data_IF_494410178608
#
_entry.id   IF_494410178608
#
_cell.length_a   1.000
_cell.length_b   1.000
_cell.length_c   1.000
_cell.angle_alpha   90.00
_cell.angle_beta   90.00
_cell.angle_gamma   90.00
#
_symmetry.space_group_name_H-M   'P 1'
#
loop_
_entity.id
_entity.type
_entity.pdbx_description
1 polymer ?
#
# COMPACT_ATOMS: atom_id res chain seq x y z
N UNK A 1 19.73 18.19 -11.81
CA UNK A 1 19.44 16.70 -11.38
C UNK A 1 17.97 16.50 -10.80
N UNK A 2 17.94 15.65 -11.17
CA UNK A 2 16.40 14.64 -10.75
C UNK A 2 15.72 13.76 -10.45
N UNK A 3 14.83 13.09 -9.77
CA UNK A 3 14.31 12.55 -8.90
C UNK A 3 13.59 11.82 -9.74
N UNK A 4 13.38 10.37 -9.94
CA UNK A 4 12.81 9.54 -9.93
C UNK A 4 11.68 8.70 -8.83
N UNK A 5 10.09 8.90 -9.47
CA UNK A 5 9.68 7.97 -7.96
C UNK A 5 8.63 6.89 -8.80
N UNK A 6 8.76 5.88 -8.42
CA UNK A 6 7.82 4.41 -9.34
C UNK A 6 8.53 4.69 -10.53
N UNK A 7 9.96 4.15 -10.93
CA UNK A 7 10.18 3.96 -12.15
C UNK A 7 9.41 3.20 -13.19
N UNK A 8 8.35 2.28 -12.54
CA UNK A 8 7.31 1.41 -13.14
C UNK A 8 7.78 -0.12 -13.87
N UNK A 9 7.10 -0.75 -14.34
CA UNK A 9 7.23 -2.17 -14.72
C UNK A 9 8.31 -1.87 -15.54
N UNK A 10 9.37 -3.42 -15.49
CA UNK A 10 10.47 -3.61 -16.20
C UNK A 10 10.05 -3.91 -17.90
N UNK A 11 9.80 -2.81 -18.43
CA UNK A 11 9.54 -2.00 -19.66
C UNK A 11 10.80 -1.69 -20.55
N UNK A 12 11.38 -1.90 -21.45
CA UNK A 12 12.14 -1.39 -22.24
C UNK A 12 11.79 0.10 -23.18
N UNK A 13 10.83 0.19 -23.54
CA UNK A 13 10.37 1.71 -23.92
C UNK A 13 9.79 2.51 -22.88
N UNK A 14 9.22 2.17 -21.71
CA UNK A 14 9.42 3.37 -20.82
C UNK A 14 10.42 3.59 -19.76
N UNK A 15 11.34 2.90 -19.84
CA UNK A 15 12.94 3.26 -19.72
C UNK A 15 13.39 4.20 -20.73
N UNK A 16 13.31 4.07 -21.97
CA UNK A 16 13.42 4.93 -23.10
C UNK A 16 12.77 6.30 -22.81
N UNK A 17 11.29 6.08 -22.74
CA UNK A 17 10.56 7.33 -22.37
C UNK A 17 10.82 8.06 -21.19
N UNK A 18 11.18 7.44 -20.09
CA UNK A 18 12.49 8.37 -18.82
C UNK A 18 12.97 9.23 -19.30
N UNK A 19 13.79 8.38 -19.83
CA UNK A 19 15.42 9.03 -19.99
C UNK A 19 14.95 10.16 -21.22
N UNK A 20 14.49 9.91 -22.03
CA UNK A 20 14.07 10.20 -23.34
C UNK A 20 13.09 11.75 -22.81
N UNK A 21 12.84 11.95 -21.65
CA UNK A 21 12.19 13.22 -20.92
C UNK A 21 13.15 14.11 -20.05
N UNK A 22 13.95 13.83 -19.74
CA UNK A 22 15.68 14.66 -19.47
C UNK A 22 15.73 15.64 -20.46
N UNK A 23 15.40 16.99 -19.81
CA UNK A 23 15.89 18.22 -20.75
C UNK A 23 17.37 18.33 -20.83
N UNK A 24 17.79 18.56 -21.85
CA UNK A 24 19.71 19.10 -21.85
C UNK A 24 20.21 19.39 -20.54
N UNK A 25 21.27 18.31 -20.17
CA UNK A 25 22.33 18.82 -19.04
C UNK A 25 21.48 17.98 -17.68
N UNK A 26 20.36 17.71 -17.71
CA UNK A 26 19.86 16.96 -16.77
C UNK A 26 20.24 15.70 -16.41
N UNK A 27 20.22 14.56 -15.30
CA UNK A 27 20.36 13.57 -15.23
C UNK A 27 19.88 13.16 -13.89
N UNK A 28 19.45 11.95 -13.86
CA UNK A 28 18.92 11.16 -12.83
C UNK A 28 19.52 10.93 -11.49
N UNK A 29 19.58 11.37 -10.24
CA UNK A 29 20.16 11.23 -9.35
C UNK A 29 20.03 10.17 -8.44
N UNK A 30 18.64 10.12 -8.39
CA UNK A 30 17.99 9.47 -7.52
C UNK A 30 16.76 8.78 -7.95
N UNK A 31 16.49 7.36 -7.12
CA UNK A 31 15.63 6.36 -7.83
C UNK A 31 14.74 5.93 -6.70
N UNK A 32 13.33 6.36 -6.25
CA UNK A 32 13.13 6.45 -5.31
C UNK A 32 11.49 5.71 -5.53
N UNK A 33 10.96 4.21 -4.67
CA UNK A 33 10.38 3.54 -4.78
C UNK A 33 9.15 3.43 -3.80
N UNK A 34 8.35 3.53 -3.61
CA UNK A 34 7.09 3.98 -2.32
C UNK A 34 7.08 2.70 -2.03
N UNK A 35 6.99 1.45 -2.91
CA UNK A 35 6.88 -0.04 -2.72
C UNK A 35 7.44 -0.94 -3.29
N UNK A 36 7.25 -2.10 -2.97
CA UNK A 36 8.36 -3.54 -3.68
C UNK A 36 6.86 -4.04 -4.39
N UNK A 37 6.48 -3.67 -5.08
CA UNK A 37 5.17 -4.03 -6.30
C UNK A 37 6.08 -3.94 -7.35
N UNK A 38 5.77 -4.38 -8.31
CA UNK A 38 6.80 -4.96 -9.40
C UNK A 38 6.44 -3.64 -10.61
N UNK A 39 5.02 -2.99 -10.92
CA UNK A 39 4.55 -2.21 -11.25
C UNK A 39 5.34 -0.85 -11.07
N UNK A 40 5.84 -0.77 -9.20
CA UNK A 40 6.69 0.57 -8.92
C UNK A 40 8.18 0.31 -9.38
N UNK A 41 8.57 -0.93 -8.61
CA UNK A 41 9.97 -0.94 -8.73
C UNK A 41 10.55 -2.09 -10.03
N UNK A 42 9.90 -2.50 -10.81
CA UNK A 42 10.43 -3.29 -11.30
C UNK A 42 11.36 -3.12 -12.17
N UNK A 43 11.43 -1.52 -13.06
CA UNK A 43 12.15 -0.74 -13.76
C UNK A 43 13.33 -0.27 -12.96
N UNK A 44 13.52 -0.36 -11.85
CA UNK A 44 14.33 0.37 -11.19
C UNK A 44 15.85 0.06 -11.41
N UNK A 45 16.53 -1.66 -11.26
CA UNK A 45 17.25 -1.90 -11.60
C UNK A 45 18.24 -1.52 -13.19
N UNK A 46 16.97 -1.39 -14.12
CA UNK A 46 17.43 -1.14 -15.54
C UNK A 46 17.89 0.40 -15.50
N UNK A 47 17.21 0.86 -14.52
CA UNK A 47 17.55 2.65 -14.48
C UNK A 47 18.62 3.18 -13.84
N UNK A 48 18.75 2.21 -12.86
CA UNK A 48 19.87 2.27 -11.82
C UNK A 48 21.25 2.10 -12.52
N UNK A 49 21.12 0.59 -13.86
CA UNK A 49 22.89 0.77 -14.55
C UNK A 49 22.74 1.53 -15.68
N UNK A 50 21.27 2.10 -15.88
CA UNK A 50 21.83 3.13 -17.47
C UNK A 50 21.94 4.55 -16.77
N UNK A 51 22.04 4.99 -15.25
CA UNK A 51 22.29 6.34 -14.99
C UNK A 51 22.97 6.25 -13.81
N UNK A 52 23.31 5.13 -12.90
CA UNK A 52 24.03 5.51 -11.97
C UNK A 52 23.71 5.85 -10.70
N UNK A 53 22.19 6.00 -10.67
CA UNK A 53 21.68 6.63 -9.52
C UNK A 53 21.31 5.52 -8.62
N UNK A 54 21.37 5.52 -7.49
CA UNK A 54 21.16 4.88 -6.28
C UNK A 54 19.34 4.67 -5.89
N UNK A 55 19.18 3.22 -5.68
CA UNK A 55 17.78 3.00 -5.57
C UNK A 55 17.51 3.21 -3.83
N UNK A 56 16.28 3.88 -3.61
CA UNK A 56 15.99 4.41 -2.51
C UNK A 56 14.24 3.58 -1.92
N UNK A 57 14.33 2.84 -0.98
CA UNK A 57 13.02 2.64 -0.60
C UNK A 57 12.92 2.23 1.30
N UNK A 58 11.80 1.96 1.50
CA UNK A 58 11.97 1.58 3.12
C UNK A 58 13.09 0.27 3.00
N UNK A 59 13.10 -0.68 2.44
CA UNK A 59 13.84 -1.86 2.45
C UNK A 59 13.09 -2.86 1.51
N UNK A 60 13.02 -4.38 1.59
CA UNK A 60 12.90 -5.30 0.88
C UNK A 60 11.46 -5.46 0.81
N UNK A 61 11.02 -6.26 0.00
CA UNK A 61 9.41 -6.67 -0.17
C UNK A 61 9.16 -6.98 1.24
N UNK A 62 9.96 -7.48 2.37
CA UNK A 62 9.44 -8.36 3.25
C UNK A 62 9.63 -6.90 4.43
N UNK A 63 10.27 -6.07 4.43
CA UNK A 63 10.67 -5.43 5.21
C UNK A 63 9.04 -4.40 5.95
N UNK A 64 8.72 -4.19 7.42
CA UNK A 64 8.02 -3.97 7.82
C UNK A 64 6.95 -4.44 8.42
N UNK A 65 6.95 -5.20 8.32
CA UNK A 65 5.63 -6.76 8.60
C UNK A 65 4.97 -6.26 9.89
N UNK A 66 3.67 -6.28 9.91
CA UNK A 66 4.08 -6.18 11.85
C UNK A 66 3.78 -7.69 12.27
N UNK A 67 3.83 -7.84 13.45
CA UNK A 67 4.19 -9.41 13.92
C UNK A 67 3.16 -10.57 13.85
N UNK A 68 1.83 -9.77 13.33
CA UNK A 68 0.88 -11.03 13.05
C UNK A 68 0.95 -11.31 11.87
N UNK A 69 1.17 -10.05 11.24
CA UNK A 69 1.68 -10.10 9.56
C UNK A 69 2.69 -11.28 9.47
N UNK A 70 3.48 -11.24 9.85
CA UNK A 70 4.83 -12.49 9.52
C UNK A 70 4.54 -13.33 10.35
N UNK A 71 4.10 -13.33 11.68
CA UNK A 71 3.04 -14.73 11.95
C UNK A 71 2.27 -15.19 10.79
N UNK A 72 1.90 -14.85 10.26
CA UNK A 72 0.96 -15.21 9.37
C UNK A 72 1.28 -15.72 8.07
N UNK A 73 2.08 -15.09 7.78
CA UNK A 73 3.15 -15.08 6.15
C UNK A 73 3.74 -16.50 6.53
N UNK A 74 4.54 -16.82 8.01
CA UNK A 74 5.33 -18.24 8.16
C UNK A 74 4.23 -19.50 8.72
N UNK A 75 3.24 -18.72 8.98
CA UNK A 75 1.85 -19.98 8.57
C UNK A 75 1.80 -20.34 7.46
N UNK A 76 2.21 -19.96 6.17
CA UNK A 76 1.89 -19.81 4.46
C UNK A 76 0.86 -19.41 3.98
N UNK A 77 0.40 -17.71 4.64
CA UNK A 77 -0.81 -17.30 3.97
C UNK A 77 0.34 -16.22 2.93
N UNK A 78 -0.11 -16.61 1.80
CA UNK A 78 0.67 -16.21 0.66
C UNK A 78 0.31 -14.63 0.00
N UNK A 79 0.40 -13.56 0.03
CA UNK A 79 0.04 -12.29 -0.91
C UNK A 79 -0.80 -12.57 -1.90
N UNK A 80 -1.90 -11.76 -2.51
CA UNK A 80 -2.51 -11.70 -3.56
C UNK A 80 -2.48 -11.45 -4.83
N UNK A 81 -1.17 -11.40 -5.33
CA UNK A 81 -1.16 -11.16 -6.96
C UNK A 81 -1.05 -9.86 -7.28
N UNK A 82 -1.06 -9.19 -6.21
CA UNK A 82 -0.46 -7.62 -6.40
C UNK A 82 1.09 -7.53 -7.15
N UNK A 83 1.39 -8.65 -7.63
CA UNK A 83 3.20 -8.19 -8.04
C UNK A 83 4.42 -8.08 -6.66
N UNK A 84 4.08 -8.37 -5.89
CA UNK A 84 5.40 -8.59 -5.12
C UNK A 84 6.53 -8.80 -5.30
N UNK A 85 7.34 -7.82 -5.72
CA UNK A 85 8.96 -7.91 -6.18
C UNK A 85 9.55 -8.85 -4.92
N UNK A 86 9.62 -10.10 -4.68
CA UNK A 86 10.73 -10.52 -3.60
C UNK A 86 12.34 -10.48 -4.08
N UNK A 87 12.83 -10.07 -5.31
CA UNK A 87 13.91 -9.80 -5.47
C UNK A 87 14.23 -8.53 -5.33
N UNK A 88 13.26 -7.51 -4.88
CA UNK A 88 14.16 -6.38 -5.23
C UNK A 88 14.58 -5.93 -4.12
N UNK A 89 15.54 -5.00 -4.14
CA UNK A 89 16.32 -4.92 -2.97
C UNK A 89 17.26 -3.22 -3.32
N UNK A 90 16.52 -2.14 -2.55
CA UNK A 90 17.14 -0.97 -2.76
C UNK A 90 18.80 -0.64 -2.21
N UNK A 91 19.31 0.25 -2.94
CA UNK A 91 21.12 0.03 -2.27
C UNK A 91 20.68 1.22 -1.09
N UNK A 92 19.83 1.90 -0.68
CA UNK A 92 19.62 1.97 0.64
C UNK A 92 18.29 2.43 1.27
N UNK A 93 18.32 2.25 2.66
CA UNK A 93 16.57 1.92 3.29
C UNK A 93 16.59 3.36 4.00
N UNK A 94 15.42 3.92 3.37
CA UNK A 94 15.17 4.87 4.13
C UNK A 94 13.92 5.04 4.86
N UNK A 95 13.67 5.57 5.56
CA UNK A 95 12.29 5.72 6.64
C UNK A 95 11.44 6.57 6.68
N UNK A 96 10.96 6.81 7.77
CA UNK A 96 10.18 8.19 8.15
C UNK A 96 11.03 9.31 8.47
N UNK A 97 10.74 10.52 7.95
CA UNK A 97 11.52 11.90 7.99
C UNK A 97 12.95 11.95 7.62
N UNK A 98 12.89 10.47 6.87
CA UNK A 98 14.20 10.63 5.56
C UNK A 98 13.87 11.94 5.07
N UNK A 99 15.01 12.39 4.78
CA UNK A 99 15.28 13.89 3.13
C UNK A 99 16.27 13.41 2.27
N UNK A 100 15.81 13.17 1.19
CA UNK A 100 16.35 13.59 0.19
C UNK A 100 16.38 14.54 -0.44
N UNK A 101 17.74 15.18 -0.80
CA UNK A 101 17.75 16.14 -1.54
C UNK A 101 18.67 16.44 -2.76
N UNK A 102 18.33 17.43 -4.26
CA UNK A 102 19.42 18.02 -5.00
C UNK A 102 19.25 18.89 -5.31
N UNK A 103 19.63 20.07 -5.60
CA UNK A 103 19.86 21.16 -6.66
C UNK A 103 18.15 21.64 -6.52
N UNK A 104 18.06 22.83 -5.75
CA UNK A 104 16.65 23.11 -5.92
C UNK A 104 15.44 22.20 -5.60
N UNK A 105 15.77 21.21 -5.18
CA UNK A 105 14.66 20.24 -4.67
C UNK A 105 14.79 19.73 -3.42
N UNK A 106 13.53 19.35 -2.44
CA UNK A 106 13.65 18.33 -0.79
C UNK A 106 12.57 17.99 -0.78
N UNK A 107 12.84 16.01 -1.03
CA UNK A 107 11.68 15.58 -0.44
C UNK A 107 11.54 15.18 0.72
N UNK A 108 10.90 14.88 1.85
CA UNK A 108 10.65 14.40 2.94
C UNK A 108 9.85 12.94 2.83
N UNK A 109 10.26 11.94 3.20
CA UNK A 109 9.99 10.32 3.18
C UNK A 109 8.72 10.77 4.46
N UNK A 110 7.81 9.49 4.11
CA UNK A 110 6.65 9.57 5.31
C UNK A 110 6.78 7.80 5.25
N UNK A 111 6.77 7.17 6.36
CA UNK A 111 6.36 5.85 6.39
C UNK A 111 4.56 5.47 6.69
N UNK A 112 3.97 5.20 5.11
CA UNK A 112 2.56 5.01 5.10
C UNK A 112 2.12 3.77 4.77
N UNK A 113 2.53 2.76 6.12
CA UNK A 113 2.17 1.34 6.19
C UNK A 113 0.61 1.21 6.12
N UNK A 114 0.09 -0.35 4.75
CA UNK A 114 -1.15 -0.67 5.47
C UNK A 114 -1.41 -1.36 4.03
N UNK A 115 -1.27 -0.82 2.50
CA UNK A 115 -1.47 -1.49 0.87
C UNK A 115 -0.17 -2.35 1.12
N UNK A 116 1.17 -1.66 1.67
CA UNK A 116 2.47 -2.47 1.81
C UNK A 116 2.78 -2.23 2.57
N UNK A 117 3.69 -2.97 3.84
CA UNK A 117 4.02 -3.00 5.49
C UNK A 117 5.43 -1.48 5.14
N UNK A 118 5.76 -1.91 4.02
CA UNK A 118 7.03 -0.80 3.68
C UNK A 118 6.66 -0.12 2.99
N UNK A 119 5.68 1.00 2.58
CA UNK A 119 5.28 1.80 2.29
C UNK A 119 5.39 3.24 2.64
N UNK A 120 6.13 3.97 1.14
CA UNK A 120 6.76 4.98 1.76
C UNK A 120 5.74 6.71 0.95
N UNK A 121 5.67 7.82 1.67
CA UNK A 121 5.39 8.46 0.52
C UNK A 121 6.52 9.16 0.73
N UNK A 122 6.16 10.37 -0.77
CA UNK A 122 7.57 11.47 -1.05
C UNK A 122 6.68 12.63 -0.74
N UNK A 123 7.02 13.78 0.45
CA UNK A 123 6.56 14.89 0.16
C UNK A 123 7.40 16.07 -0.25
N UNK A 124 6.84 16.69 -1.48
CA UNK A 124 7.44 17.87 -1.75
C UNK A 124 6.56 19.16 -2.61
N UNK A 125 7.02 20.18 -1.60
CA UNK A 125 6.33 21.47 -2.23
C UNK A 125 5.22 20.97 -2.18
N UNK A 126 4.30 20.52 -0.66
CA UNK A 126 2.95 20.68 -0.46
C UNK A 126 2.24 19.60 -1.16
N UNK A 127 2.89 18.86 -1.88
CA UNK A 127 2.56 17.73 -2.42
C UNK A 127 3.01 16.60 -1.40
N UNK A 128 2.04 15.42 -2.04
CA UNK A 128 2.40 13.99 -1.79
C UNK A 128 2.67 13.06 -2.64
N UNK A 129 3.76 12.53 -3.45
CA UNK A 129 3.60 11.44 -3.98
C UNK A 129 3.30 10.22 -2.88
N UNK A 130 1.91 9.38 -3.29
CA UNK A 130 1.72 8.90 -2.30
C UNK A 130 1.53 7.10 -2.92
N UNK A 131 2.00 6.67 -3.47
CA UNK A 131 1.98 5.64 -4.09
C UNK A 131 0.68 4.60 -4.35
N UNK A 132 0.48 4.19 -3.58
CA UNK A 132 -0.89 3.32 -3.93
C UNK A 132 -1.17 2.89 -2.62
N UNK A 133 -1.03 4.01 -1.53
CA UNK A 133 -1.80 4.06 -0.53
C UNK A 133 -3.23 4.56 -0.65
N UNK A 134 -3.25 5.87 -1.59
CA UNK A 134 -4.43 6.29 -1.91
C UNK A 134 -4.47 6.39 -3.48
N UNK A 135 -5.62 6.27 -4.15
CA UNK A 135 -5.95 6.15 -5.39
C UNK A 135 -7.44 7.08 -5.59
N UNK A 136 -6.92 7.90 -6.77
CA UNK A 136 -8.40 9.10 -6.90
C UNK A 136 -9.51 7.84 -7.30
N UNK A 137 -9.49 7.28 -8.02
CA UNK A 137 -10.97 6.61 -8.58
C UNK A 137 -10.85 5.42 -8.10
N UNK A 138 -10.55 4.70 -7.15
CA UNK A 138 -10.95 3.24 -6.35
C UNK A 138 -10.11 3.79 -4.72
N UNK A 139 -10.82 2.31 -4.04
CA UNK A 139 -9.91 2.11 -2.65
C UNK A 139 -8.36 1.26 -2.93
N UNK A 140 -7.44 1.39 -2.52
CA UNK A 140 -6.61 0.53 -2.12
C UNK A 140 -6.45 -0.66 -1.84
N UNK A 141 -6.07 -1.65 -2.59
CA UNK A 141 -6.69 -3.32 -1.81
C UNK A 141 -5.49 -3.34 -0.56
N UNK A 142 -6.19 -3.86 -0.05
CA UNK A 142 -4.80 -4.19 1.46
C UNK A 142 -4.83 -5.71 1.95
N UNK A 143 -4.20 -6.60 1.47
CA UNK A 143 -3.94 -8.18 1.33
C UNK A 143 -2.77 -8.23 2.10
N UNK A 144 -3.80 -9.02 3.74
CA UNK A 144 -2.83 -9.85 4.51
C UNK A 144 -1.67 -11.24 3.35
N UNK A 145 -0.83 -11.41 3.63
CA UNK A 145 0.53 -10.90 4.64
C UNK A 145 1.39 -9.33 4.61
N UNK A 146 0.98 -9.02 3.37
CA UNK A 146 1.77 -7.64 2.60
C UNK A 146 1.05 -6.63 3.43
N UNK A 147 -0.42 -6.36 3.20
CA UNK A 147 -0.83 -5.46 3.65
C UNK A 147 -1.68 -5.30 4.96
N UNK A 148 -1.79 -4.21 5.65
CA UNK A 148 -2.54 -4.53 7.14
C UNK A 148 -3.52 -3.50 7.37
N UNK A 149 -4.49 -3.35 7.77
CA UNK A 149 -5.96 -2.33 7.30
C UNK A 149 -5.58 -1.66 8.52
N UNK A 150 -5.62 -2.28 10.05
CA UNK A 150 -4.91 -1.38 11.51
C UNK A 150 -4.15 -0.23 10.56
N UNK A 151 -3.16 -0.63 10.21
CA UNK A 151 -1.98 0.36 9.79
C UNK A 151 -2.49 1.31 8.82
N UNK A 152 -3.38 0.98 7.74
CA UNK A 152 -3.83 1.47 6.79
C UNK A 152 -4.83 2.35 7.43
N UNK A 153 -5.51 2.48 8.62
CA UNK A 153 -6.77 3.32 9.20
C UNK A 153 -5.52 3.86 9.39
N UNK A 154 -4.81 3.91 10.37
CA UNK A 154 -3.74 5.09 10.88
C UNK A 154 -3.03 5.98 9.72
N UNK A 155 -2.77 5.23 9.00
CA UNK A 155 -2.07 6.28 7.69
C UNK A 155 -3.11 7.08 7.66
N UNK A 156 -4.44 6.52 6.78
CA UNK A 156 -5.46 7.12 6.36
C UNK A 156 -5.71 8.91 7.29
N UNK A 157 -5.55 8.23 8.87
CA UNK A 157 -6.29 9.46 9.73
C UNK A 157 -4.93 10.27 10.03
N UNK A 158 -3.84 9.74 9.66
CA UNK A 158 -2.53 10.81 9.65
C UNK A 158 -2.04 11.72 8.52
N UNK A 159 -2.16 10.89 7.38
CA UNK A 159 -2.66 12.04 6.18
C UNK A 159 -3.50 12.88 6.35
N UNK A 160 -5.21 12.81 6.95
CA UNK A 160 -5.95 13.96 7.24
C UNK A 160 -5.45 14.55 7.98
N UNK A 161 -4.50 15.02 8.81
CA UNK A 161 -4.23 15.68 9.82
C UNK A 161 -2.75 16.54 9.21
N UNK A 162 -2.52 16.52 7.74
CA UNK A 162 -1.16 16.67 7.20
C UNK A 162 -0.89 17.51 6.25
N UNK A 163 -2.53 18.44 6.25
CA UNK A 163 -3.08 19.77 4.98
C UNK A 163 -1.95 19.52 4.11
N UNK A 164 -2.45 18.51 3.27
CA UNK A 164 -1.53 18.88 1.56
C UNK A 164 -2.42 18.91 0.82
N UNK A 165 -2.22 19.86 -0.61
CA UNK A 165 -2.12 20.70 -1.19
C UNK A 165 -2.63 19.77 -2.25
N UNK A 166 -2.36 18.77 -2.80
CA UNK A 166 -2.42 17.43 -3.52
C UNK A 166 -1.90 16.32 -3.46
N UNK A 167 -2.52 14.92 -3.60
CA UNK A 167 -1.72 14.00 -2.98
C UNK A 167 -1.37 12.83 -5.06
N UNK A 168 -0.93 12.95 -5.26
CA UNK A 168 -0.05 12.38 -7.00
C UNK A 168 0.33 10.78 -5.98
N UNK A 169 -1.03 10.09 -6.96
CA UNK A 169 -1.07 8.77 -6.99
C UNK A 169 -0.07 8.06 -7.98
N UNK A 170 0.40 6.70 -7.61
CA UNK A 170 1.14 6.32 -8.84
C UNK A 170 -0.31 5.66 -10.14
N UNK A 171 -1.28 5.86 -9.56
CA UNK A 171 -2.54 5.23 -10.71
C UNK A 171 -3.67 6.21 -10.91
N UNK A 172 -3.64 6.59 -12.36
CA UNK A 172 -4.78 7.52 -11.63
C UNK A 172 -4.11 9.28 -11.83
N UNK A 173 -5.35 10.14 -11.79
CA UNK A 173 -5.36 11.23 -11.93
C UNK A 173 -5.21 11.72 -10.36
N UNK A 174 -4.22 13.17 -10.88
CA UNK A 174 -3.74 13.72 -9.09
C UNK A 174 -5.00 13.91 -8.29
N UNK A 175 -5.19 13.61 -7.02
CA UNK A 175 -6.25 13.90 -5.67
C UNK A 175 -5.96 15.80 -5.38
N UNK A 176 -7.05 16.60 -6.03
CA UNK A 176 -6.89 17.83 -6.09
C UNK A 176 -7.86 18.29 -4.55
N UNK A 177 -8.39 17.57 -4.10
CA UNK A 177 -8.96 17.53 -2.54
C UNK A 177 -9.15 16.54 -1.43
N UNK A 178 -7.64 16.31 -1.38
CA UNK A 178 -6.83 15.17 -0.40
C UNK A 178 -7.89 15.03 1.07
N UNK A 179 -8.38 16.00 1.64
CA UNK A 179 -9.46 16.45 2.81
C UNK A 179 -10.50 15.60 2.21
N UNK A 180 -11.51 15.67 1.18
CA UNK A 180 -12.86 14.87 1.17
C UNK A 180 -12.13 13.55 0.71
N UNK A 181 -11.08 13.09 -0.02
CA UNK A 181 -10.82 11.99 -0.47
C UNK A 181 -10.27 10.95 0.72
N UNK A 182 -9.75 11.40 1.51
CA UNK A 182 -9.27 10.81 2.82
C UNK A 182 -10.24 10.67 3.86
N UNK A 183 -10.98 11.39 3.77
CA UNK A 183 -12.42 11.24 4.92
C UNK A 183 -13.48 10.23 4.05
N UNK A 184 -13.42 9.91 2.66
CA UNK A 184 -14.52 9.24 1.45
C UNK A 184 -14.01 7.86 2.06
N UNK A 185 -12.31 7.47 2.02
CA UNK A 185 -11.88 6.12 2.13
C UNK A 185 -11.91 6.06 3.74
N UNK A 186 -11.55 6.68 4.65
CA UNK A 186 -12.22 5.97 6.10
C UNK A 186 -13.46 6.11 6.24
N UNK A 187 -14.18 6.50 5.82
CA UNK A 187 -15.39 6.13 6.02
C UNK A 187 -16.31 4.71 5.61
N UNK A 188 -15.47 4.69 4.32
CA UNK A 188 -15.95 3.21 3.65
C UNK A 188 -14.91 2.19 4.14
N UNK A 189 -14.07 2.23 4.47
CA UNK A 189 -13.12 1.08 5.31
C UNK A 189 -13.89 0.91 6.85
N UNK A 190 -14.65 2.34 7.62
CA UNK A 190 -15.43 1.85 8.93
C UNK A 190 -16.97 1.28 8.17
N UNK A 191 -17.47 1.49 7.69
CA UNK A 191 -18.43 1.05 6.96
C UNK A 191 -18.39 -0.67 6.43
N UNK A 192 -17.06 -1.10 6.14
CA UNK A 192 -16.77 -2.43 5.72
C UNK A 192 -16.62 -3.23 6.75
N UNK A 193 -15.77 -2.26 8.40
CA UNK A 193 -15.76 -3.12 9.40
C UNK A 193 -17.24 -3.19 9.91
N UNK A 194 -18.25 -2.09 9.99
CA UNK A 194 -19.63 -2.44 10.86
C UNK A 194 -20.34 -3.28 9.79
N UNK A 195 -20.26 -3.44 8.56
CA UNK A 195 -20.96 -4.70 7.67
C UNK A 195 -20.50 -6.16 8.36
N UNK A 196 -19.32 -6.51 8.21
CA UNK A 196 -18.44 -7.40 8.99
C UNK A 196 -18.96 -8.26 10.60
N UNK A 197 -19.34 -6.60 10.85
CA UNK A 197 -20.02 -7.48 12.97
C UNK A 197 -20.87 -7.42 12.52
N UNK A 198 -21.72 -7.16 11.57
CA UNK A 198 -23.19 -6.65 11.48
C UNK A 198 -23.49 -8.52 11.08
N UNK A 199 -22.90 -8.89 9.95
CA UNK A 199 -22.87 -10.10 9.25
C UNK A 199 -22.92 -11.62 10.48
N UNK A 200 -21.52 -10.84 11.42
CA UNK A 200 -20.73 -11.78 12.14
C UNK A 200 -22.45 -12.22 13.01
N UNK A 201 -22.87 -10.81 14.10
CA UNK A 201 -24.05 -11.09 14.76
C UNK A 201 -23.55 -11.83 15.84
N UNK A 202 -24.55 -12.77 15.96
CA UNK A 202 -24.43 -13.94 17.04
C UNK A 202 -23.82 -15.41 16.67
N UNK A 203 -23.75 -15.22 15.13
CA UNK A 203 -23.06 -16.20 14.17
C UNK A 203 -21.40 -16.32 13.76
N UNK A 204 -21.48 -17.34 13.43
CA UNK A 204 -20.04 -18.11 13.16
C UNK A 204 -20.12 -18.28 11.53
N UNK A 205 -18.76 -17.57 11.25
CA UNK A 205 -18.64 -17.67 9.67
C UNK A 205 -17.57 -17.58 9.22
N UNK A 206 -17.53 -18.76 7.94
CA UNK A 206 -15.86 -18.53 7.66
C UNK A 206 -15.91 -17.51 6.31
N UNK A 207 -14.89 -16.97 6.04
CA UNK A 207 -14.38 -15.72 4.89
C UNK A 207 -15.34 -15.78 4.08
N UNK A 208 -15.42 -16.83 3.87
CA UNK A 208 -16.69 -17.21 2.12
C UNK A 208 -17.95 -16.24 2.51
N UNK A 209 -18.43 -16.62 3.71
CA UNK A 209 -19.87 -16.72 4.13
C UNK A 209 -19.96 -14.82 4.50
N UNK A 210 -18.78 -14.21 5.27
CA UNK A 210 -18.49 -13.05 5.46
C UNK A 210 -18.81 -12.02 4.22
N UNK A 211 -17.67 -12.05 3.42
CA UNK A 211 -17.38 -11.49 1.69
C UNK A 211 -18.38 -11.79 1.26
N UNK A 212 -19.41 -12.78 1.07
CA UNK A 212 -20.58 -13.15 0.54
C UNK A 212 -21.61 -12.03 0.70
N UNK A 213 -22.02 -11.81 2.16
CA UNK A 213 -22.76 -10.86 3.11
C UNK A 213 -22.18 -9.67 2.59
N UNK A 214 -21.24 -9.40 2.95
CA UNK A 214 -20.70 -7.93 3.14
C UNK A 214 -20.16 -7.11 1.42
N UNK A 215 -19.70 -8.13 0.53
CA UNK A 215 -19.75 -7.60 -0.74
C UNK A 215 -20.54 -8.41 -2.23
N UNK A 216 -21.88 -8.42 -1.34
CA UNK A 216 -23.07 -8.95 -2.18
C UNK A 216 -23.38 -8.40 -3.67
N UNK A 217 -22.89 -6.91 -3.78
CA UNK A 217 -22.86 -6.47 -4.94
C UNK A 217 -21.88 -6.22 -6.20
N UNK A 218 -20.59 -7.06 -5.07
CA UNK A 218 -19.40 -7.22 -5.74
C UNK A 218 -19.42 -7.72 -7.40
N UNK A 219 -19.11 -7.71 -8.80
CA UNK A 219 -18.97 -8.55 -9.53
C UNK A 219 -17.93 -9.86 -9.46
N UNK A 220 -18.13 -10.92 -9.96
CA UNK A 220 -17.55 -12.24 -9.65
C UNK A 220 -16.10 -12.02 -9.85
N UNK A 221 -15.32 -11.95 -10.65
CA UNK A 221 -13.82 -11.15 -10.91
C UNK A 221 -13.10 -10.81 -10.14
N UNK A 222 -13.71 -9.57 -8.82
CA UNK A 222 -13.41 -9.18 -7.67
C UNK A 222 -13.55 -9.17 -6.76
N UNK A 223 -14.42 -10.49 -6.36
CA UNK A 223 -14.24 -11.63 -5.51
C UNK A 223 -13.46 -12.41 -4.86
N UNK A 224 -12.37 -12.27 -5.59
CA UNK A 224 -10.62 -12.86 -4.55
C UNK A 224 -10.44 -11.28 -4.44
N UNK A 225 -10.13 -10.80 -4.43
CA UNK A 225 -9.86 -9.35 -3.57
C UNK A 225 -10.65 -9.20 -2.99
N UNK A 226 -12.21 -8.87 -3.00
CA UNK A 226 -13.30 -8.61 -1.65
C UNK A 226 -12.68 -9.45 -0.79
N UNK A 227 -13.06 -10.67 -0.63
CA UNK A 227 -12.38 -11.81 0.42
C UNK A 227 -10.84 -11.46 0.94
N UNK A 228 -10.22 -10.83 0.24
CA UNK A 228 -8.41 -10.55 0.73
C UNK A 228 -8.82 -9.25 1.90
N UNK A 229 -9.80 -8.22 1.31
CA UNK A 229 -9.92 -7.08 2.48
C UNK A 229 -10.86 -7.61 3.12
N UNK A 230 -12.01 -8.49 3.25
CA UNK A 230 -12.51 -8.82 4.01
C UNK A 230 -11.51 -9.55 5.51
N UNK A 231 -10.61 -10.41 5.01
CA UNK A 231 -9.80 -10.93 5.72
C UNK A 231 -8.59 -10.08 6.59
N UNK A 232 -7.83 -8.96 5.77
CA UNK A 232 -7.42 -7.55 6.51
C UNK A 232 -8.34 -6.85 7.68
N UNK A 233 -9.74 -6.92 7.48
CA UNK A 233 -10.38 -6.40 8.06
C UNK A 233 -10.80 -6.95 9.39
N UNK A 234 -10.94 -8.41 9.48
CA UNK A 234 -10.88 -9.52 10.28
C UNK A 234 -9.69 -9.25 11.36
N UNK A 235 -8.13 -9.75 10.66
CA UNK A 235 -7.25 -9.32 11.26
C UNK A 235 -7.38 -8.21 11.99
N UNK A 236 -7.21 -7.09 11.86
CA UNK A 236 -7.39 -6.10 12.41
C UNK A 236 -8.36 -6.09 13.63
N UNK A 237 -9.69 -6.60 13.59
CA UNK A 237 -10.66 -6.58 14.30
C UNK A 237 -10.32 -7.70 15.63
N UNK A 238 -9.49 -8.81 15.27
CA UNK A 238 -9.03 -9.59 15.99
C UNK A 238 -7.92 -8.89 16.94
N UNK A 239 -7.13 -8.10 16.58
CA UNK A 239 -6.17 -8.04 17.14
C UNK A 239 -6.95 -6.65 18.25
N UNK A 240 -8.10 -6.03 17.79
CA UNK A 240 -8.64 -5.09 18.45
C UNK A 240 -9.35 -6.14 19.49
N UNK A 241 -9.52 -7.31 19.38
CA UNK A 241 -10.06 -8.20 20.58
C UNK A 241 -11.94 -8.00 20.17
N UNK A 242 -11.95 -7.94 18.75
CA UNK A 242 -13.94 -7.67 18.85
C UNK A 242 -13.82 -8.63 17.70
N UNK A 243 -13.32 -9.58 17.22
CA UNK A 243 -13.72 -11.04 17.28
C UNK A 243 -12.27 -12.06 17.08
N UNK A 244 -12.61 -13.16 16.92
CA UNK A 244 -11.90 -14.38 17.17
C UNK A 244 -12.26 -14.98 16.28
N UNK A 245 -10.78 -15.69 15.86
CA UNK A 245 -10.57 -17.05 14.84
C UNK A 245 -10.41 -18.42 15.61
N UNK A 246 -10.85 -19.39 14.59
CA UNK A 246 -11.35 -20.50 15.55
C UNK A 246 -10.71 -21.60 14.34
N UNK A 247 -9.87 -22.38 14.25
CA UNK A 247 -9.52 -22.89 15.61
C UNK A 247 -8.27 -21.77 16.08
N UNK A 248 -7.76 -20.69 15.21
CA UNK A 248 -6.73 -19.74 15.53
C UNK A 248 -6.61 -18.76 14.77
N UNK A 249 -6.07 -17.64 14.50
CA UNK A 249 -6.75 -16.46 13.16
C UNK A 249 -5.99 -17.24 12.12
N UNK A 250 -6.67 -17.50 10.92
CA UNK A 250 -6.05 -17.61 9.56
C UNK A 250 -7.05 -17.38 8.91
N UNK A 251 -6.78 -17.39 7.53
CA UNK A 251 -8.15 -17.44 6.08
C UNK A 251 -8.58 -18.66 5.88
N UNK A 252 -8.67 -19.16 6.35
CA UNK A 252 -9.54 -20.54 6.60
C UNK A 252 -10.08 -20.78 7.66
N UNK A 253 -10.20 -20.14 9.01
CA UNK A 253 -10.79 -19.76 10.24
C UNK A 253 -12.21 -19.45 10.06
N UNK A 254 -13.25 -20.40 11.18
CA UNK A 254 -14.52 -19.42 11.71
C UNK A 254 -14.42 -18.42 12.33
N UNK A 255 -14.79 -17.76 12.30
CA UNK A 255 -15.11 -15.95 12.50
C UNK A 255 -15.94 -15.90 13.53
N UNK A 256 -16.23 -15.28 15.09
CA UNK A 256 -17.10 -15.44 15.51
C UNK A 256 -16.62 -13.45 16.16
N UNK A 257 -17.64 -12.56 16.39
CA UNK A 257 -17.93 -11.38 17.24
C UNK A 257 -17.44 -11.67 18.44
N UNK A 258 -16.84 -11.08 19.32
CA UNK A 258 -16.67 -10.77 20.74
C UNK A 258 -17.64 -9.71 21.17
N UNK A 259 -18.42 -9.92 22.57
CA UNK A 259 -19.45 -8.86 22.59
C UNK A 259 -19.05 -7.57 22.87
#
# INVERSE_FOLDING_TARGET
>A
EVAVVDPGPDLADHAAAILSALAPGERITRILVTHAHADHSGLAPRLRAATGAPVLAFGDALSGRSPVMARLAAEGLSGGGEGLDLSFRPDQAIGEGAVVEGPGWRIETLHLPGHSAGHLGFAWDGRLFIGDAVMGWSSSLVSPPDGDMGAYMGTLERLASGGWQELVPAHGDPVADPAARLAELAAHRRGREAAILAALGSRTLDLAGIAAAVYAGTPAGLMPAARRNAFAHLVALWDRGRVEGRPVLAADALFRRIG
#
